data_IF_527137557439
#
_entry.id   IF_527137557439
#
_cell.length_a   1.000
_cell.length_b   1.000
_cell.length_c   1.000
_cell.angle_alpha   90.00
_cell.angle_beta   90.00
_cell.angle_gamma   90.00
#
_symmetry.space_group_name_H-M   'P 1'
#
loop_
_entity.id
_entity.type
_entity.pdbx_description
1 polymer ?
#
# COMPACT_ATOMS: atom_id res chain seq x y z
N UNK A 1 -11.05 -33.03 -10.41
CA UNK A 1 -9.74 -33.21 -10.86
C UNK A 1 -9.19 -32.14 -9.60
N UNK A 2 -8.41 -32.66 -8.55
CA UNK A 2 -7.41 -31.45 -7.86
C UNK A 2 -6.36 -30.75 -8.65
N UNK A 3 -6.34 -29.47 -9.34
CA UNK A 3 -5.29 -28.88 -9.60
C UNK A 3 -4.48 -28.74 -8.49
N UNK A 4 -3.23 -28.75 -8.68
CA UNK A 4 -1.80 -28.71 -7.74
C UNK A 4 -1.11 -27.74 -8.70
N UNK A 5 -1.18 -26.27 -8.45
CA UNK A 5 -0.19 -25.61 -8.68
C UNK A 5 1.01 -26.10 -8.67
N UNK A 6 1.86 -25.90 -9.55
CA UNK A 6 3.50 -26.18 -9.36
C UNK A 6 4.31 -24.28 -10.15
N UNK A 7 5.04 -24.02 -9.36
CA UNK A 7 5.96 -22.96 -9.89
C UNK A 7 6.78 -23.92 -10.92
N UNK A 8 6.59 -22.99 -11.88
CA UNK A 8 7.35 -23.46 -12.89
C UNK A 8 8.95 -22.27 -13.57
N UNK A 9 8.49 -21.04 -13.17
CA UNK A 9 9.51 -20.10 -12.53
C UNK A 9 9.32 -18.95 -12.09
N UNK A 10 10.51 -18.87 -11.14
CA UNK A 10 10.51 -17.27 -10.45
C UNK A 10 11.52 -16.53 -10.20
N UNK A 11 11.56 -15.29 -10.49
CA UNK A 11 12.47 -14.41 -10.57
C UNK A 11 12.02 -13.22 -9.80
N UNK A 12 13.01 -13.27 -8.98
CA UNK A 12 13.05 -11.59 -8.23
C UNK A 12 12.58 -10.30 -8.71
N UNK A 13 11.87 -9.63 -7.88
CA UNK A 13 11.83 -8.40 -8.36
C UNK A 13 11.89 -7.50 -7.79
N UNK A 14 11.91 -7.27 -6.11
CA UNK A 14 12.73 -6.22 -5.37
C UNK A 14 11.63 -6.19 -3.89
N UNK A 15 12.93 -6.28 -2.69
CA UNK A 15 12.35 -6.07 -1.25
C UNK A 15 12.10 -7.63 -1.33
N UNK A 16 10.71 -8.13 -0.60
CA UNK A 16 10.91 -9.49 -0.71
C UNK A 16 9.73 -10.02 -1.40
N UNK A 17 9.66 -9.60 -3.01
CA UNK A 17 8.70 -9.62 -4.19
C UNK A 17 9.19 -10.53 -4.95
N UNK A 18 8.69 -11.69 -5.35
CA UNK A 18 9.07 -12.57 -6.08
C UNK A 18 8.26 -12.81 -7.33
N UNK A 19 8.30 -12.69 -8.45
CA UNK A 19 7.00 -12.85 -9.62
C UNK A 19 7.53 -14.69 -9.71
N UNK A 20 6.24 -15.02 -9.40
CA UNK A 20 5.94 -16.36 -10.01
C UNK A 20 4.96 -16.95 -11.36
N UNK A 21 5.68 -17.65 -11.82
CA UNK A 21 4.87 -18.44 -13.22
C UNK A 21 4.47 -20.03 -12.84
N UNK A 22 3.13 -19.96 -12.72
CA UNK A 22 2.72 -21.65 -12.51
C UNK A 22 2.63 -22.19 -14.00
N UNK A 23 2.52 -23.75 -13.34
CA UNK A 23 2.46 -24.53 -15.10
C UNK A 23 1.03 -24.50 -15.86
N UNK A 24 -0.03 -23.53 -14.79
CA UNK A 24 -1.04 -23.10 -15.82
C UNK A 24 -1.12 -21.91 -17.10
N UNK A 25 0.39 -21.09 -16.81
CA UNK A 25 0.86 -20.20 -17.09
C UNK A 25 0.38 -18.66 -16.71
N UNK A 26 -0.12 -18.95 -15.43
CA UNK A 26 -0.92 -17.80 -14.88
C UNK A 26 1.02 -16.95 -14.01
N UNK A 27 0.76 -15.71 -13.95
CA UNK A 27 1.91 -14.84 -13.70
C UNK A 27 1.16 -14.50 -12.49
N UNK A 28 2.09 -14.45 -10.82
CA UNK A 28 1.82 -13.62 -9.86
C UNK A 28 2.95 -12.98 -9.42
N UNK A 29 2.72 -11.87 -8.84
CA UNK A 29 3.60 -11.27 -8.04
C UNK A 29 3.62 -11.48 -6.83
N UNK A 30 3.87 -12.53 -5.56
CA UNK A 30 3.83 -12.74 -4.10
C UNK A 30 4.62 -11.55 -3.76
N UNK A 31 4.42 -11.14 -2.90
CA UNK A 31 4.95 -10.23 -1.30
C UNK A 31 5.16 -11.64 0.30
N UNK A 32 6.43 -11.81 0.03
CA UNK A 32 6.92 -12.74 0.90
C UNK A 32 6.91 -12.28 2.53
N UNK A 33 7.00 -11.05 2.91
CA UNK A 33 7.16 -10.67 4.22
C UNK A 33 5.85 -11.36 5.28
N UNK A 34 4.89 -11.18 4.76
CA UNK A 34 4.01 -11.89 5.95
C UNK A 34 4.22 -13.46 5.79
N UNK A 35 5.49 -14.27 5.49
CA UNK A 35 5.50 -15.51 5.78
C UNK A 35 7.01 -15.41 6.62
N UNK A 36 8.28 -14.32 6.50
CA UNK A 36 8.83 -14.03 7.16
C UNK A 36 8.80 -14.26 8.86
N UNK A 37 8.33 -14.86 9.30
CA UNK A 37 8.35 -15.07 10.79
C UNK A 37 8.93 -16.81 11.27
N UNK A 38 9.88 -16.58 12.21
CA UNK A 38 10.03 -18.24 12.48
C UNK A 38 11.60 -18.24 12.44
N UNK A 39 11.94 -19.25 13.18
CA UNK A 39 13.29 -19.17 13.64
C UNK A 39 13.99 -19.75 11.92
N UNK A 40 13.34 -20.47 11.32
CA UNK A 40 14.08 -20.77 9.93
C UNK A 40 14.22 -19.69 9.60
N UNK A 41 13.31 -18.88 8.86
CA UNK A 41 12.76 -17.95 7.88
C UNK A 41 13.58 -15.95 8.55
N UNK A 42 14.01 -16.09 10.07
CA UNK A 42 14.62 -14.90 10.20
C UNK A 42 15.99 -14.75 9.22
N UNK A 43 16.84 -16.03 8.49
CA UNK A 43 17.76 -15.78 8.07
C UNK A 43 17.08 -14.95 6.65
N UNK A 44 15.94 -14.85 6.01
CA UNK A 44 15.55 -14.58 4.74
C UNK A 44 15.33 -13.78 4.96
N UNK A 45 14.88 -12.59 6.13
CA UNK A 45 14.76 -11.53 6.23
C UNK A 45 16.03 -10.59 6.16
N UNK A 46 17.08 -10.85 5.76
CA UNK A 46 18.34 -10.35 5.15
C UNK A 46 18.12 -10.34 3.50
N UNK A 47 17.68 -9.89 2.89
CA UNK A 47 18.11 -10.11 1.33
C UNK A 47 19.19 -10.59 0.68
N UNK A 48 19.86 -10.71 0.79
CA UNK A 48 21.24 -11.72 0.01
C UNK A 48 20.80 -12.79 0.29
N UNK A 49 20.45 -12.97 1.78
CA UNK A 49 19.58 -15.04 1.82
C UNK A 49 18.60 -15.00 0.97
N UNK A 50 17.45 -13.96 0.62
CA UNK A 50 16.22 -14.22 0.35
C UNK A 50 16.37 -14.23 -1.16
N UNK A 51 17.46 -13.72 -1.65
CA UNK A 51 17.56 -13.59 -3.11
C UNK A 51 18.36 -15.43 -3.77
N UNK A 52 18.87 -16.02 -2.96
CA UNK A 52 18.92 -16.99 -3.09
C UNK A 52 18.24 -18.15 -2.92
N UNK A 53 16.89 -18.05 -3.43
CA UNK A 53 15.78 -18.67 -3.59
C UNK A 53 16.34 -19.65 -4.93
N UNK A 54 15.62 -20.87 -4.92
CA UNK A 54 15.38 -21.46 -6.29
C UNK A 54 14.79 -22.00 -6.44
N UNK A 55 14.07 -22.90 -7.72
CA UNK A 55 12.96 -24.00 -7.71
C UNK A 55 13.28 -24.92 -7.82
N UNK A 56 12.65 -25.80 -6.79
CA UNK A 56 12.84 -27.22 -6.82
C UNK A 56 11.80 -27.81 -6.38
N UNK A 57 11.07 -29.18 -7.07
CA UNK A 57 10.00 -29.54 -7.12
C UNK A 57 8.67 -29.18 -7.16
N UNK A 58 8.80 -27.85 -7.94
CA UNK A 58 7.56 -27.15 -8.31
C UNK A 58 7.39 -25.83 -6.65
N UNK A 59 8.17 -25.85 -6.24
CA UNK A 59 8.41 -25.30 -4.73
C UNK A 59 9.21 -24.12 -4.93
N UNK A 60 9.57 -22.88 -4.20
CA UNK A 60 10.04 -22.60 -4.15
C UNK A 60 11.09 -22.30 -2.65
N UNK A 61 12.70 -23.07 -2.80
CA UNK A 61 13.27 -23.56 -1.66
C UNK A 61 14.49 -22.36 -1.82
N UNK A 62 14.95 -22.00 -0.43
CA UNK A 62 16.47 -21.47 0.28
C UNK A 62 17.69 -22.74 0.33
N UNK A 63 19.07 -21.91 0.42
CA UNK A 63 19.67 -22.88 1.19
C UNK A 63 19.75 -23.02 2.19
N UNK A 64 18.53 -22.63 3.15
CA UNK A 64 19.01 -22.72 4.65
C UNK A 64 18.04 -23.71 5.34
N UNK A 65 17.15 -24.75 4.40
CA UNK A 65 15.90 -25.61 4.12
C UNK A 65 14.79 -24.79 4.04
N UNK A 66 14.83 -23.59 3.98
CA UNK A 66 12.77 -22.97 4.17
C UNK A 66 12.50 -23.21 2.54
N UNK A 67 11.37 -23.79 3.07
CA UNK A 67 10.65 -23.85 1.48
C UNK A 67 9.07 -23.28 1.88
N UNK A 68 8.36 -22.80 0.48
CA UNK A 68 6.88 -22.59 0.52
C UNK A 68 6.22 -22.97 -0.27
N UNK A 69 5.55 -23.91 -0.20
CA UNK A 69 4.73 -24.59 -1.03
C UNK A 69 3.76 -23.78 -1.82
N UNK A 70 3.66 -24.33 -3.24
CA UNK A 70 3.25 -23.13 -4.46
C UNK A 70 1.73 -23.32 -4.44
N UNK A 71 1.13 -24.24 -3.41
CA UNK A 71 -0.78 -23.57 -2.83
C UNK A 71 -0.66 -22.72 -2.21
N UNK A 72 0.10 -21.96 -0.92
CA UNK A 72 0.24 -20.78 -0.12
C UNK A 72 0.68 -19.68 -1.56
N UNK A 73 1.50 -19.95 -2.28
CA UNK A 73 1.93 -18.94 -3.34
C UNK A 73 0.40 -18.78 -4.22
N UNK A 74 -0.16 -19.69 -4.56
CA UNK A 74 -0.94 -19.55 -5.70
C UNK A 74 -2.80 -18.67 -4.86
N UNK A 75 -2.73 -19.09 -3.19
CA UNK A 75 -3.68 -18.30 -2.48
C UNK A 75 -3.46 -17.23 -2.16
N UNK A 76 -1.84 -16.72 -1.80
CA UNK A 76 -1.69 -15.49 -2.14
C UNK A 76 -2.05 -14.19 -2.65
N UNK A 77 -2.49 -13.30 -2.23
CA UNK A 77 -3.05 -12.01 -2.69
C UNK A 77 -1.93 -11.99 -3.19
N UNK A 78 -2.16 -11.02 -5.13
CA UNK A 78 -1.61 -10.29 -6.03
C UNK A 78 -0.85 -9.08 -5.16
N UNK A 79 0.60 -8.72 -5.33
CA UNK A 79 0.93 -8.11 -5.03
C UNK A 79 0.50 -6.63 -5.70
N UNK A 80 0.59 -6.84 -7.16
CA UNK A 80 0.10 -5.46 -7.84
C UNK A 80 -1.30 -5.04 -7.31
N UNK A 81 -2.37 -5.97 -7.01
CA UNK A 81 -3.42 -5.75 -6.44
C UNK A 81 -3.39 -4.21 -5.18
N UNK A 82 -2.85 -4.50 -4.22
CA UNK A 82 -2.93 -4.39 -3.09
C UNK A 82 -2.35 -2.45 -3.00
N UNK A 83 -1.09 -2.82 -4.13
CA UNK A 83 -0.37 -1.23 -4.70
C UNK A 83 -1.18 -0.70 -5.42
N UNK A 84 -1.92 -0.82 -6.10
CA UNK A 84 -3.79 -0.47 -6.30
C UNK A 84 -4.69 0.13 -5.29
N UNK A 85 -4.85 -0.61 -4.80
CA UNK A 85 -5.87 -0.46 -3.36
C UNK A 85 -5.41 0.68 -2.43
N UNK A 86 -3.98 0.59 -1.97
CA UNK A 86 -3.51 1.63 -0.78
C UNK A 86 -3.78 3.34 -1.88
N UNK A 87 -3.69 3.66 -2.78
CA UNK A 87 -3.92 4.62 -3.68
C UNK A 87 -5.01 5.19 -3.47
N UNK A 88 -6.58 4.44 -3.62
CA UNK A 88 -7.57 4.60 -3.78
C UNK A 88 -7.99 5.03 -2.19
N UNK A 89 -7.35 5.02 -0.98
CA UNK A 89 -7.82 5.13 0.23
C UNK A 89 -7.35 6.31 1.41
N UNK A 90 -6.15 6.86 0.39
CA UNK A 90 -5.81 8.04 0.93
C UNK A 90 -6.46 9.46 0.08
N UNK A 91 -7.71 9.47 -0.47
CA UNK A 91 -8.30 10.58 -1.10
C UNK A 91 -9.69 10.92 -0.49
N UNK A 92 -10.00 10.93 0.87
CA UNK A 92 -11.06 10.66 1.19
C UNK A 92 -11.18 12.37 2.03
N UNK A 93 -10.82 13.64 1.23
CA UNK A 93 -11.31 14.37 1.83
C UNK A 93 -12.75 14.66 1.91
N UNK A 94 -13.39 14.82 2.87
CA UNK A 94 -14.91 15.33 2.54
C UNK A 94 -14.13 16.87 2.68
N UNK A 95 -14.66 17.14 1.07
CA UNK A 95 -15.15 18.42 0.77
C UNK A 95 -16.49 18.52 0.82
N UNK A 96 -17.57 19.09 1.96
CA UNK A 96 -18.62 19.90 1.56
C UNK A 96 -18.93 20.95 2.94
N UNK A 97 -18.43 21.76 2.70
CA UNK A 97 -19.05 23.25 3.71
C UNK A 97 -19.02 24.28 2.02
N UNK A 98 -19.94 24.27 1.76
CA UNK A 98 -21.01 25.28 0.89
C UNK A 98 -22.59 25.26 1.26
N UNK A 99 -22.72 25.84 2.10
CA UNK A 99 -23.68 26.95 1.94
C UNK A 99 -25.29 26.85 1.25
N UNK A 100 -26.30 27.23 2.27
CA UNK A 100 -26.84 29.09 2.03
C UNK A 100 -27.15 29.37 2.98
N UNK A 101 -27.44 30.26 3.33
CA UNK A 101 -27.83 31.78 3.39
C UNK A 101 -29.86 31.82 4.21
N UNK A 102 -30.14 32.34 5.31
CA UNK A 102 -31.63 32.76 5.16
C UNK A 102 -31.58 33.69 6.61
N UNK A 103 -31.27 34.70 6.37
CA UNK A 103 -31.98 36.01 6.52
C UNK A 103 -33.05 35.73 8.64
N UNK A 104 -31.99 36.52 9.74
CA UNK A 104 -32.63 36.65 10.69
C UNK A 104 -32.37 37.92 11.30
N UNK A 105 -33.38 38.82 10.68
CA UNK A 105 -33.43 40.29 11.76
C UNK A 105 -32.99 40.43 13.14
N UNK A 106 -32.55 41.64 13.30
CA UNK A 106 -32.70 42.60 14.46
C UNK A 106 -31.68 42.53 15.54
N UNK A 107 -31.16 43.91 15.64
CA UNK A 107 -31.22 44.88 16.97
C UNK A 107 -29.95 44.48 18.18
N UNK A 108 -29.22 45.54 18.31
CA UNK A 108 -29.17 47.40 18.83
C UNK A 108 -28.04 47.79 18.61
N UNK A 109 -27.78 49.22 19.06
CA UNK A 109 -26.97 49.85 18.82
C UNK A 109 -26.36 50.26 20.16
N UNK A 110 -24.64 50.76 20.51
CA UNK A 110 -24.29 51.47 21.78
C UNK A 110 -23.22 51.33 21.17
N UNK A 111 -22.02 52.24 21.24
CA UNK A 111 -21.97 53.71 21.93
C UNK A 111 -20.21 53.90 21.84
N UNK A 112 -20.12 55.27 21.59
CA UNK A 112 -19.00 55.90 21.50
C UNK A 112 -17.48 54.83 21.04
N UNK A 113 -16.15 55.82 19.94
CA UNK A 113 -16.17 57.30 21.23
C UNK A 113 -15.09 57.37 19.69
N UNK A 114 -15.56 59.24 19.40
CA UNK A 114 -14.06 60.07 19.72
C UNK A 114 -12.98 59.49 18.68
N UNK A 115 -12.22 60.29 18.07
CA UNK A 115 -12.23 61.59 17.63
C UNK A 115 -11.19 61.83 16.43
N UNK A 116 -11.03 63.32 15.99
CA UNK A 116 -10.25 63.00 14.39
C UNK A 116 -8.61 63.87 14.66
N UNK A 117 -8.19 64.00 13.51
CA UNK A 117 -7.37 65.26 13.10
C UNK A 117 -6.80 64.31 11.93
N UNK A 118 -7.03 65.85 10.85
CA UNK A 118 -6.58 66.04 9.57
C UNK A 118 -4.85 65.93 9.84
N UNK A 119 -4.37 65.30 8.40
CA UNK A 119 -3.21 66.35 7.31
C UNK A 119 -3.62 65.91 6.11
N UNK A 120 -2.85 67.11 5.54
CA UNK A 120 -3.01 67.77 4.21
C UNK A 120 -2.28 67.07 3.37
N UNK A 121 -2.83 67.61 1.75
CA UNK A 121 -2.65 67.78 0.56
C UNK A 121 -0.73 67.43 -0.06
N UNK A 122 -0.83 66.94 -1.00
CA UNK A 122 -0.27 67.02 -2.28
C UNK A 122 -0.50 67.03 -3.37
N UNK A 123 -0.35 67.99 -3.87
CA UNK A 123 -0.64 68.06 -5.64
C UNK A 123 0.45 69.38 -5.71
#
# INVERSE_FOLDING_TARGET
MNFLPSVIRADYRSGFRIHLTFNDLSERTVDFRPWLEGSVFEALKDLAHFRQFFVDGGTVVWPNGADIAPETLYAAPNARDEAASRKRSSGRSPQRALEIQSSGRRLRAKDRARAPKHTVARA
#
